data_IF_364437975703
#
_entry.id   IF_364437975703
#
_cell.length_a   1.000
_cell.length_b   1.000
_cell.length_c   1.000
_cell.angle_alpha   90.00
_cell.angle_beta   90.00
_cell.angle_gamma   90.00
#
_symmetry.space_group_name_H-M   'P 1'
#
loop_
_entity.id
_entity.type
_entity.pdbx_description
1 polymer ?
#
# COMPACT_ATOMS: atom_id res chain seq x y z
N UNK A 1 -33.87 -48.74 29.12
CA UNK A 1 -34.00 -48.08 28.40
C UNK A 1 -33.68 -46.55 28.68
N UNK A 2 -34.06 -46.24 30.10
CA UNK A 2 -32.95 -44.66 30.49
C UNK A 2 -31.32 -44.12 30.18
N UNK A 3 -30.81 -46.02 30.04
CA UNK A 3 -28.82 -46.04 29.94
C UNK A 3 -28.71 -45.90 28.40
N UNK A 4 -29.83 -46.21 27.93
CA UNK A 4 -28.95 -46.12 25.73
C UNK A 4 -29.52 -45.09 25.99
N UNK A 5 -30.84 -44.04 26.74
CA UNK A 5 -31.18 -42.96 25.77
C UNK A 5 -29.95 -41.52 26.00
N UNK A 6 -29.18 -42.07 27.42
CA UNK A 6 -28.50 -41.41 27.94
C UNK A 6 -26.56 -41.19 27.03
N UNK A 7 -26.76 -42.25 26.68
CA UNK A 7 -25.46 -42.68 25.75
C UNK A 7 -25.65 -41.98 23.89
N UNK A 8 -27.08 -42.40 23.71
CA UNK A 8 -27.05 -41.77 22.67
C UNK A 8 -27.06 -40.12 22.67
N UNK A 9 -27.41 -39.38 23.44
CA UNK A 9 -27.14 -37.88 24.05
C UNK A 9 -26.09 -37.84 23.89
N UNK A 10 -24.94 -38.06 24.47
CA UNK A 10 -23.96 -37.76 24.79
C UNK A 10 -23.14 -37.92 23.67
N UNK A 11 -23.40 -38.83 22.83
CA UNK A 11 -22.61 -38.87 21.33
C UNK A 11 -23.14 -37.97 20.34
N UNK A 12 -24.18 -37.64 20.58
CA UNK A 12 -24.87 -37.04 19.65
C UNK A 12 -24.41 -35.27 19.79
N UNK A 13 -24.00 -34.75 21.35
CA UNK A 13 -23.06 -33.68 21.88
C UNK A 13 -21.75 -33.11 21.73
N UNK A 14 -21.36 -34.79 21.83
CA UNK A 14 -19.75 -34.54 21.30
C UNK A 14 -19.34 -34.32 19.60
N UNK A 15 -20.33 -35.21 19.09
CA UNK A 15 -20.50 -34.43 17.80
C UNK A 15 -20.67 -33.39 17.16
N UNK A 16 -22.03 -32.76 17.95
CA UNK A 16 -22.13 -31.23 18.08
C UNK A 16 -21.06 -30.67 17.93
N UNK A 17 -19.97 -30.88 18.93
CA UNK A 17 -19.05 -29.78 19.56
C UNK A 17 -17.86 -29.85 18.69
N UNK A 18 -17.52 -30.97 17.98
CA UNK A 18 -16.40 -31.44 16.73
C UNK A 18 -16.80 -30.71 15.69
N UNK A 19 -17.75 -30.69 14.77
CA UNK A 19 -18.81 -29.81 13.99
C UNK A 19 -18.08 -28.36 14.66
N UNK A 20 -18.66 -27.88 15.84
CA UNK A 20 -18.52 -26.33 15.87
C UNK A 20 -17.01 -26.12 16.00
N UNK A 21 -16.28 -26.87 16.47
CA UNK A 21 -14.70 -26.76 16.02
C UNK A 21 -14.06 -26.72 15.03
N UNK A 22 -14.89 -27.58 14.05
CA UNK A 22 -14.08 -27.61 12.05
C UNK A 22 -14.23 -25.92 11.81
N UNK A 23 -15.94 -25.36 12.19
CA UNK A 23 -16.58 -24.58 11.88
C UNK A 23 -15.50 -23.51 12.36
N UNK A 24 -15.13 -23.19 13.67
CA UNK A 24 -14.28 -22.50 13.95
C UNK A 24 -13.24 -22.56 13.50
N UNK A 25 -12.54 -23.18 13.27
CA UNK A 25 -11.05 -23.62 12.85
C UNK A 25 -11.28 -23.15 11.14
N UNK A 26 -11.85 -23.63 9.96
CA UNK A 26 -12.29 -22.92 8.75
C UNK A 26 -12.70 -21.61 9.06
N UNK A 27 -13.11 -21.05 9.94
CA UNK A 27 -13.56 -19.73 9.81
C UNK A 27 -12.33 -18.60 10.72
N UNK A 28 -11.39 -19.03 11.40
CA UNK A 28 -9.86 -18.82 11.89
C UNK A 28 -9.10 -18.63 10.53
N UNK A 29 -9.35 -19.72 9.73
CA UNK A 29 -8.19 -19.98 8.50
C UNK A 29 -8.81 -18.72 7.64
N UNK A 30 -9.90 -18.60 7.57
CA UNK A 30 -10.37 -18.15 6.40
C UNK A 30 -10.22 -16.02 7.03
N UNK A 31 -10.39 -15.87 7.94
CA UNK A 31 -9.83 -14.96 8.96
C UNK A 31 -8.56 -14.93 8.61
N UNK A 32 -7.67 -15.72 8.90
CA UNK A 32 -6.65 -15.25 8.56
C UNK A 32 -5.74 -15.30 7.46
N UNK A 33 -6.36 -15.72 6.38
CA UNK A 33 -5.88 -15.55 4.96
C UNK A 33 -6.67 -14.49 4.80
N UNK A 34 -7.80 -13.98 5.06
CA UNK A 34 -8.38 -12.50 4.45
C UNK A 34 -7.37 -11.02 5.18
N UNK A 35 -7.20 -11.36 6.14
CA UNK A 35 -6.54 -10.69 7.08
C UNK A 35 -5.14 -10.48 6.36
N UNK A 36 -4.14 -11.25 5.86
CA UNK A 36 -3.29 -11.87 5.10
C UNK A 36 -3.23 -11.28 3.80
N UNK A 37 -4.26 -11.19 2.86
CA UNK A 37 -4.76 -10.45 1.73
C UNK A 37 -5.14 -9.09 2.00
N UNK A 38 -5.73 -8.34 2.89
CA UNK A 38 -6.18 -7.26 3.09
C UNK A 38 -4.56 -6.49 3.62
N UNK A 39 -4.15 -7.22 4.12
CA UNK A 39 -2.40 -6.75 4.37
C UNK A 39 -1.45 -6.50 3.25
N UNK A 40 -1.65 -7.56 2.54
CA UNK A 40 -0.98 -7.28 1.40
C UNK A 40 -1.38 -6.37 0.17
N UNK A 41 -2.74 -6.17 -0.10
CA UNK A 41 -3.34 -5.15 -0.94
C UNK A 41 -2.94 -3.59 -0.27
N UNK A 42 -3.06 -3.40 1.11
CA UNK A 42 -2.71 -2.47 2.11
C UNK A 42 -1.13 -1.68 1.10
N UNK A 43 -0.51 -2.79 1.67
CA UNK A 43 1.10 -2.92 1.61
C UNK A 43 1.16 -2.42 -0.10
N UNK A 44 0.62 -2.97 -1.27
CA UNK A 44 0.66 -2.94 -2.39
C UNK A 44 0.24 -1.50 -2.63
N UNK A 45 -1.03 -1.19 -1.93
CA UNK A 45 -1.78 0.32 -2.43
C UNK A 45 -0.27 1.41 -2.07
N UNK A 46 -0.07 1.31 -0.91
CA UNK A 46 1.12 2.01 0.04
C UNK A 46 2.15 2.53 -0.94
N UNK A 47 2.87 1.19 -1.38
CA UNK A 47 3.51 1.22 -2.30
C UNK A 47 3.94 1.69 -3.14
N UNK A 48 2.75 1.72 -4.37
CA UNK A 48 2.10 2.39 -5.35
C UNK A 48 1.58 4.08 -5.09
N UNK A 49 1.35 4.50 -3.90
CA UNK A 49 1.19 6.00 -3.87
C UNK A 49 2.45 6.34 -3.40
N UNK A 50 3.66 5.42 -2.82
CA UNK A 50 5.21 6.18 -2.62
C UNK A 50 5.70 5.97 -4.10
N UNK A 51 5.55 5.25 -4.72
CA UNK A 51 5.89 5.22 -6.01
C UNK A 51 5.70 6.97 -6.72
N UNK A 52 4.18 6.95 -6.83
CA UNK A 52 3.90 8.62 -7.50
C UNK A 52 4.46 9.61 -6.67
N UNK A 53 4.56 9.31 -5.35
CA UNK A 53 4.77 10.67 -4.73
C UNK A 53 6.71 10.80 -4.82
N UNK A 54 6.89 9.58 -5.40
CA UNK A 54 8.55 9.77 -5.79
C UNK A 54 8.62 10.43 -7.04
N UNK A 55 7.63 9.74 -8.22
CA UNK A 55 7.81 10.90 -9.09
C UNK A 55 7.81 12.14 -9.58
N UNK A 56 6.51 12.35 -8.59
CA UNK A 56 5.71 13.62 -8.56
C UNK A 56 7.22 15.05 -8.07
N UNK A 57 7.64 14.21 -6.84
CA UNK A 57 8.88 14.85 -6.00
C UNK A 57 10.22 15.05 -7.45
N UNK A 58 10.33 13.89 -7.99
CA UNK A 58 11.19 14.34 -8.96
C UNK A 58 11.02 14.74 -10.25
N UNK A 59 9.71 15.27 -10.51
CA UNK A 59 9.31 16.26 -11.83
C UNK A 59 9.46 17.93 -11.03
N UNK A 60 8.75 17.64 -9.75
CA UNK A 60 9.02 19.28 -9.32
C UNK A 60 10.60 19.72 -8.84
N UNK A 61 11.39 18.57 -8.90
CA UNK A 61 13.05 19.32 -8.66
C UNK A 61 13.55 19.47 -10.05
N UNK A 62 13.22 18.50 -10.91
CA UNK A 62 13.19 19.12 -12.52
C UNK A 62 12.78 20.56 -12.64
N UNK A 63 11.45 21.11 -12.26
CA UNK A 63 10.79 21.78 -12.97
C UNK A 63 11.81 23.08 -11.92
N UNK A 64 11.89 23.16 -10.73
CA UNK A 64 12.62 24.18 -9.98
C UNK A 64 14.16 24.20 -10.17
N UNK A 65 14.55 23.25 -10.85
CA UNK A 65 15.90 23.39 -11.51
C UNK A 65 16.23 24.17 -12.96
N UNK A 66 15.36 23.80 -13.64
CA UNK A 66 15.09 24.25 -14.59
C UNK A 66 14.24 26.40 -14.18
N UNK A 67 13.31 26.21 -13.33
CA UNK A 67 13.44 27.80 -13.12
C UNK A 67 14.65 28.32 -12.81
N UNK A 68 15.53 27.74 -11.67
CA UNK A 68 16.70 28.35 -10.98
C UNK A 68 17.47 28.23 -12.52
N UNK A 69 17.91 27.80 -13.39
CA UNK A 69 18.78 28.01 -14.80
C UNK A 69 18.10 29.29 -15.31
N UNK A 70 16.82 29.13 -15.57
CA UNK A 70 16.21 30.56 -16.06
C UNK A 70 16.23 31.62 -15.36
N UNK A 71 16.45 31.59 -14.21
CA UNK A 71 16.48 33.00 -13.60
C UNK A 71 18.36 32.96 -13.21
N UNK A 72 19.15 32.52 -13.49
CA UNK A 72 20.90 32.17 -13.61
C UNK A 72 21.12 33.24 -14.65
N UNK A 73 20.14 32.29 -15.86
CA UNK A 73 20.64 32.96 -17.36
C UNK A 73 19.82 34.27 -17.32
N UNK A 74 18.97 34.65 -16.89
CA UNK A 74 18.65 35.98 -16.98
C UNK A 74 19.60 36.85 -16.04
N UNK A 75 19.66 36.77 -14.68
CA UNK A 75 20.78 37.46 -14.01
C UNK A 75 22.13 37.76 -15.00
N UNK A 76 22.58 36.45 -15.69
CA UNK A 76 23.64 36.44 -16.11
C UNK A 76 23.77 37.56 -17.43
N UNK A 77 22.63 37.59 -18.37
CA UNK A 77 22.22 38.38 -18.92
C UNK A 77 22.35 40.22 -18.94
N UNK A 78 21.56 39.75 -17.68
CA UNK A 78 21.33 41.71 -17.38
C UNK A 78 22.87 41.53 -16.94
N UNK A 79 24.15 41.31 -16.18
CA UNK A 79 25.25 41.47 -16.05
C UNK A 79 26.08 41.17 -17.06
N UNK A 80 26.34 40.64 -18.03
CA UNK A 80 26.58 40.71 -19.21
C UNK A 80 26.58 42.01 -20.41
N UNK A 81 25.24 42.04 -20.16
CA UNK A 81 24.90 43.25 -21.21
C UNK A 81 24.26 42.35 -22.60
N UNK A 82 24.35 41.21 -22.38
CA UNK A 82 23.70 40.38 -23.78
C UNK A 82 22.22 40.09 -23.59
N UNK A 83 22.29 38.81 -24.38
CA UNK A 83 20.55 38.15 -24.38
C UNK A 83 20.50 37.12 -23.84
N UNK A 84 19.44 36.45 -22.66
CA UNK A 84 19.05 35.38 -22.41
C UNK A 84 19.75 34.53 -23.09
N UNK A 85 19.49 34.25 -24.24
CA UNK A 85 19.55 33.33 -25.42
C UNK A 85 21.04 33.13 -25.64
N UNK A 86 22.06 34.02 -25.54
CA UNK A 86 23.26 34.32 -25.38
C UNK A 86 23.86 33.26 -23.83
N UNK A 87 23.31 33.80 -22.68
CA UNK A 87 23.66 33.58 -21.63
C UNK A 87 23.39 32.08 -21.25
N UNK A 88 22.13 31.72 -21.82
CA UNK A 88 21.87 30.07 -21.95
C UNK A 88 22.82 29.50 -22.41
N UNK A 89 23.75 29.66 -23.40
CA UNK A 89 24.73 29.01 -24.23
C UNK A 89 26.22 28.75 -23.41
N UNK A 90 26.64 29.74 -22.59
CA UNK A 90 27.76 29.72 -22.13
C UNK A 90 28.15 28.65 -21.43
#
# INVERSE_FOLDING_TARGET
MRKIALIAAASAAALSLAACSEATEDAASQTAENAAADTEANLEAAGNELEQAGENIDAAAEEAAADAEATTNEVEADVQDETTAEAAKD
#
